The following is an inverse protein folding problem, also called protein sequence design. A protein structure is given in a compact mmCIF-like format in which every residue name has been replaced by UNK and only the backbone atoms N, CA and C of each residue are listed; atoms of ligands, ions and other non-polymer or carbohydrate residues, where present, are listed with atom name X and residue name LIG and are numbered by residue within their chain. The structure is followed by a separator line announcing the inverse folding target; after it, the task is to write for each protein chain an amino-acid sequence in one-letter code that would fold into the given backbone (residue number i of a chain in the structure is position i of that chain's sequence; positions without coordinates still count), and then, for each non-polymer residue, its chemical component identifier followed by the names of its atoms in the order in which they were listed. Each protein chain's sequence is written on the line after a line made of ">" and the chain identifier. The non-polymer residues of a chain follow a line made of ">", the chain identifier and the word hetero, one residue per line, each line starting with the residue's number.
data_IF_907474189868
#
_entry.id   IF_907474189868
#
_cell.length_a   1.000
_cell.length_b   1.000
_cell.length_c   1.000
_cell.angle_alpha   90.00
_cell.angle_beta   90.00
_cell.angle_gamma   90.00
#
_symmetry.space_group_name_H-M   'P 1'
#
loop_
_entity.id
_entity.type
_entity.pdbx_description
1 polymer ?
#
# COMPACT_ATOMS: atom_id res chain seq x y z
N UNK A 1 25.47 -4.03 -0.99
CA UNK A 1 24.75 -4.11 -0.40
C UNK A 1 24.74 -3.70 1.11
N UNK A 2 25.16 -2.70 1.36
CA UNK A 2 26.17 -2.58 2.84
C UNK A 2 25.02 -2.52 3.99
N UNK A 3 25.11 -2.29 5.15
CA UNK A 3 24.02 -2.74 6.10
C UNK A 3 23.54 -1.26 6.26
N UNK A 4 24.30 0.20 5.84
CA UNK A 4 24.28 1.70 5.80
C UNK A 4 23.08 1.85 4.80
N UNK A 5 22.97 1.13 3.83
CA UNK A 5 21.62 1.81 2.68
C UNK A 5 20.62 1.06 3.10
N UNK A 6 20.49 -0.06 4.00
CA UNK A 6 19.56 -0.84 4.77
C UNK A 6 19.18 -0.27 5.40
N UNK A 7 19.65 0.11 6.13
CA UNK A 7 19.50 0.96 7.44
C UNK A 7 18.64 2.49 7.10
N UNK A 8 19.08 3.13 6.17
CA UNK A 8 18.48 4.52 5.94
C UNK A 8 17.29 4.29 5.05
N UNK A 9 17.08 3.06 4.16
CA UNK A 9 15.89 2.86 3.76
C UNK A 9 14.75 2.64 4.61
N UNK A 10 14.96 1.56 5.67
CA UNK A 10 14.08 1.60 6.86
C UNK A 10 13.56 2.95 7.41
N UNK A 11 14.84 3.84 7.91
CA UNK A 11 14.25 4.92 8.44
C UNK A 11 13.43 6.17 7.17
N UNK A 12 13.64 5.89 6.04
CA UNK A 12 12.99 6.87 5.23
C UNK A 12 11.48 6.26 5.05
N UNK A 13 11.49 4.67 5.05
CA UNK A 13 10.32 4.17 4.71
C UNK A 13 9.28 4.41 6.12
N UNK A 14 9.89 3.89 7.34
CA UNK A 14 9.61 4.50 8.56
C UNK A 14 8.66 5.94 8.79
N UNK A 15 9.70 6.77 8.11
CA UNK A 15 8.93 8.12 8.23
C UNK A 15 8.02 8.95 7.21
N UNK A 16 8.05 7.55 6.46
CA UNK A 16 6.86 8.10 5.00
C UNK A 16 5.33 7.40 5.63
N UNK A 17 5.74 6.54 6.49
CA UNK A 17 4.43 5.42 6.94
C UNK A 17 4.11 6.19 8.41
N UNK A 18 4.91 7.22 9.41
CA UNK A 18 4.24 8.58 10.01
C UNK A 18 3.42 9.49 9.06
N UNK A 19 4.17 9.96 8.10
CA UNK A 19 3.76 11.05 7.24
C UNK A 19 2.11 10.13 6.74
N UNK A 20 1.79 9.24 6.66
CA UNK A 20 1.11 8.65 6.31
C UNK A 20 -0.16 8.72 7.22
N UNK A 21 0.05 7.97 8.06
CA UNK A 21 -0.58 8.22 9.58
C UNK A 21 -1.16 9.23 10.47
N UNK A 22 -0.03 10.00 10.11
CA UNK A 22 -1.14 11.76 10.61
C UNK A 22 -1.85 11.74 9.89
N UNK A 23 -1.56 12.09 8.38
CA UNK A 23 -2.40 12.74 7.57
C UNK A 23 -3.73 12.21 7.37
N UNK A 24 -3.96 10.67 7.83
CA UNK A 24 -5.03 9.76 7.82
C UNK A 24 -5.78 10.01 9.32
N UNK A 25 -5.05 10.16 10.12
CA UNK A 25 -5.66 11.21 11.50
C UNK A 25 -6.25 12.49 10.98
N UNK A 26 -5.43 13.41 10.47
CA UNK A 26 -6.46 14.63 10.68
C UNK A 26 -7.49 14.62 9.99
N UNK A 27 -7.29 13.61 8.84
CA UNK A 27 -8.79 13.36 8.03
C UNK A 27 -9.85 12.82 8.81
N UNK A 28 -9.89 12.29 10.44
CA UNK A 28 -10.26 10.99 10.56
C UNK A 28 -10.96 10.11 10.65
N UNK A 29 -9.83 9.61 9.80
CA UNK A 29 -9.36 7.77 9.30
C UNK A 29 -8.48 7.29 10.82
N UNK A 30 -9.46 6.48 11.08
CA UNK A 30 -8.47 5.36 12.73
C UNK A 30 -7.97 4.26 11.67
N UNK A 31 -6.51 4.82 11.75
CA UNK A 31 -5.38 4.03 11.46
C UNK A 31 -5.20 2.72 12.55
N UNK A 32 -5.40 1.56 11.88
CA UNK A 32 -5.42 0.34 12.65
C UNK A 32 -4.52 -0.87 11.91
N UNK A 33 -3.62 -1.45 12.68
CA UNK A 33 -2.94 -2.74 12.20
C UNK A 33 -3.99 -3.90 11.92
N UNK A 34 -3.29 -4.84 10.66
CA UNK A 34 -4.07 -5.80 10.46
C UNK A 34 -4.40 -7.16 11.46
N UNK A 35 -3.43 -7.48 12.39
CA UNK A 35 -3.42 -8.03 13.64
C UNK A 35 -4.65 -7.46 14.28
N UNK A 36 -5.30 -6.40 14.56
CA UNK A 36 -6.18 -5.63 15.08
C UNK A 36 -7.31 -5.12 14.93
N UNK A 37 -7.61 -5.64 13.65
CA UNK A 37 -8.43 -4.88 12.39
C UNK A 37 -9.85 -4.94 13.08
N UNK A 38 -10.20 -3.32 13.51
CA UNK A 38 -11.89 -3.65 13.96
C UNK A 38 -12.25 -1.85 12.96
N UNK A 39 -13.43 -2.61 11.94
CA UNK A 39 -13.98 -1.75 10.82
C UNK A 39 -14.70 -0.49 11.67
N UNK A 40 -15.45 -1.38 12.57
CA UNK A 40 -16.19 -0.23 13.27
C UNK A 40 -15.90 0.76 14.56
N UNK A 41 -14.84 1.01 14.31
CA UNK A 41 -14.05 1.83 15.51
C UNK A 41 -14.38 3.26 14.83
N UNK A 42 -14.30 3.49 13.67
CA UNK A 42 -15.16 4.68 13.47
C UNK A 42 -15.61 4.65 11.89
N UNK A 43 -16.37 5.85 11.35
CA UNK A 43 -16.44 5.84 10.04
C UNK A 43 -15.74 5.61 8.98
N UNK A 44 -14.46 6.00 8.94
CA UNK A 44 -13.18 5.73 8.11
C UNK A 44 -12.26 4.90 9.14
N UNK A 45 -11.76 3.78 9.02
CA UNK A 45 -10.62 2.92 8.72
C UNK A 45 -9.71 2.43 8.10
N UNK A 46 -8.45 3.17 8.57
CA UNK A 46 -7.57 2.96 7.17
C UNK A 46 -6.38 1.45 7.96
N UNK A 47 -6.45 0.43 7.39
CA UNK A 47 -5.85 -0.89 8.17
C UNK A 47 -4.46 -0.82 6.93
N UNK A 48 -3.05 -0.67 7.78
CA UNK A 48 -1.58 -0.92 7.21
C UNK A 48 -1.64 -2.61 7.17
N UNK A 49 -0.49 -2.95 6.44
CA UNK A 49 -0.40 -3.83 6.01
C UNK A 49 -0.89 -4.98 6.16
N UNK A 50 -2.06 -4.86 4.96
CA UNK A 50 -3.41 -5.95 4.64
C UNK A 50 -2.42 -6.84 3.68
N UNK A 51 -2.57 -7.90 3.61
CA UNK A 51 -1.96 -9.17 2.96
C UNK A 51 -3.80 -9.45 2.18
N UNK A 52 -3.68 -9.08 0.96
CA UNK A 52 -4.94 -9.56 0.09
C UNK A 52 -4.77 -11.28 -0.40
N UNK A 53 -5.95 -11.60 -0.64
CA UNK A 53 -5.62 -13.18 -1.57
C UNK A 53 -5.17 -12.87 -2.75
N UNK A 54 -4.47 -13.80 -2.84
CA UNK A 54 -4.17 -14.23 -4.27
C UNK A 54 -5.16 -14.17 -5.80
N UNK A 55 -4.90 -13.55 -6.92
CA UNK A 55 -3.49 -12.69 -7.11
C UNK A 55 -3.00 -11.24 -6.65
N UNK A 56 -3.88 -10.52 -6.24
CA UNK A 56 -3.59 -9.43 -5.85
C UNK A 56 -2.77 -8.67 -4.46
N UNK A 57 -2.00 -9.71 -4.18
CA UNK A 57 -0.63 -9.82 -3.30
C UNK A 57 -1.02 -8.69 -1.94
N UNK A 58 -0.23 -7.76 -1.95
CA UNK A 58 -0.20 -6.84 -0.51
C UNK A 58 -0.24 -5.43 -0.70
N UNK A 59 -0.77 -4.95 0.04
CA UNK A 59 -1.64 -3.59 0.29
C UNK A 59 -0.76 -2.78 1.55
N UNK A 60 -0.11 -2.22 1.35
CA UNK A 60 0.62 -1.37 2.47
C UNK A 60 -0.57 -0.75 3.47
N UNK A 61 -1.68 -0.25 2.73
CA UNK A 61 -2.91 0.28 3.63
C UNK A 61 -4.05 0.22 3.02
N UNK A 62 -5.28 -0.32 3.73
CA UNK A 62 -6.46 -0.24 2.69
C UNK A 62 -7.38 0.65 3.59
N UNK A 63 -7.99 1.07 2.88
CA UNK A 63 -9.23 2.25 3.46
C UNK A 63 -10.80 1.64 3.61
N UNK A 64 -11.44 1.41 4.70
CA UNK A 64 -12.79 1.44 4.57
C UNK A 64 -13.46 2.42 5.21
N UNK A 65 -14.63 2.62 4.45
CA UNK A 65 -15.65 3.56 4.97
C UNK A 65 -16.90 2.90 5.30
N UNK A 66 -17.68 3.03 6.26
CA UNK A 66 -18.95 2.16 6.81
C UNK A 66 -18.72 0.71 6.21
N UNK A 67 -17.19 0.05 7.21
CA UNK A 67 -16.63 -1.42 6.90
C UNK A 67 -16.73 -1.86 5.54
N UNK A 68 -16.76 -1.29 4.67
CA UNK A 68 -16.54 -1.42 2.67
C UNK A 68 -15.61 -0.82 2.52
N UNK A 69 -14.56 -1.63 1.79
CA UNK A 69 -12.92 -1.28 1.17
C UNK A 69 -13.57 -0.01 0.19
N UNK A 70 -13.01 0.82 0.15
CA UNK A 70 -13.23 1.94 -0.85
C UNK A 70 -12.11 2.27 -1.61
N UNK A 71 -10.89 1.98 -0.98
CA UNK A 71 -9.69 1.96 -2.05
C UNK A 71 -8.20 1.30 -1.05
N UNK A 72 -7.37 1.49 -1.88
CA UNK A 72 -6.30 0.80 -0.98
C UNK A 72 -4.97 1.90 -1.29
N UNK A 73 -4.19 2.41 -0.81
CA UNK A 73 -3.16 3.27 -0.64
C UNK A 73 -1.30 1.98 -0.93
N UNK A 74 -0.77 2.56 -1.60
CA UNK A 74 0.30 1.65 -2.07
C UNK A 74 1.64 3.20 -1.54
N UNK A 75 2.39 2.66 -0.13
CA UNK A 75 3.44 3.49 0.01
C UNK A 75 4.33 3.59 -0.96
N UNK A 76 4.78 4.94 -1.34
CA UNK A 76 6.11 4.81 -2.32
C UNK A 76 6.92 5.43 -1.69
N UNK A 77 8.15 5.01 -1.13
CA UNK A 77 8.93 5.40 -0.76
C UNK A 77 9.52 6.83 -1.59
N UNK A 78 10.09 8.35 -1.07
CA UNK A 78 10.16 9.23 -1.90
C UNK A 78 11.71 8.99 -2.46
N UNK A 79 11.93 7.94 -3.37
CA UNK A 79 13.06 7.80 -4.15
C UNK A 79 13.04 6.83 -4.55
N UNK A 80 12.39 6.09 -5.78
CA UNK A 80 12.95 5.29 -6.76
C UNK A 80 11.39 5.05 -7.24
N UNK A 81 10.95 6.42 -8.31
CA UNK A 81 10.30 6.51 -9.68
C UNK A 81 11.34 5.64 -10.74
N UNK A 82 11.76 4.18 -10.66
CA UNK A 82 12.90 3.81 -12.10
C UNK A 82 13.09 2.00 -11.57
N UNK A 83 12.36 2.01 -12.66
CA UNK A 83 12.43 0.55 -13.19
C UNK A 83 11.09 -0.21 -13.03
N UNK A 84 9.57 0.00 -13.04
CA UNK A 84 8.63 -0.81 -13.78
C UNK A 84 8.37 -0.21 -14.94
N UNK A 85 9.22 -0.27 -16.28
CA UNK A 85 8.96 -0.80 -17.12
C UNK A 85 8.52 -2.39 -17.77
N UNK A 86 7.03 -2.37 -17.54
CA UNK A 86 6.39 -3.58 -17.39
C UNK A 86 6.34 -2.87 -19.08
N UNK A 87 7.17 -4.33 -19.50
CA UNK A 87 7.36 -4.71 -21.38
C UNK A 87 6.19 -5.69 -21.76
N UNK A 88 5.01 -5.18 -21.44
CA UNK A 88 3.97 -6.27 -21.47
C UNK A 88 4.39 -6.58 -23.48
N UNK A 89 4.71 -7.19 -23.79
CA UNK A 89 5.25 -7.80 -25.13
C UNK A 89 3.70 -8.53 -25.59
N UNK A 90 2.91 -7.50 -26.20
CA UNK A 90 1.29 -8.74 -26.28
C UNK A 90 1.89 -9.30 -27.91
N UNK A 91 2.26 -10.91 -27.62
CA UNK A 91 2.24 -11.78 -28.57
C UNK A 91 0.60 -11.76 -29.61
N UNK A 92 0.73 -11.01 -30.25
CA UNK A 92 -0.92 -10.62 -31.11
C UNK A 92 -0.47 -12.13 -32.29
N UNK A 93 -0.60 -13.09 -31.78
CA UNK A 93 -0.74 -14.61 -32.40
C UNK A 93 -1.91 -14.26 -33.36
N UNK A 94 -1.84 -13.44 -34.59
CA UNK A 94 -2.27 -13.34 -35.86
C UNK A 94 -2.95 -15.12 -36.51
N UNK A 95 -3.67 -15.19 -36.28
CA UNK A 95 -3.88 -16.36 -37.65
C UNK A 95 -5.04 -15.63 -38.25
N UNK A 96 -4.64 -16.23 -39.53
CA UNK A 96 -5.41 -16.23 -40.70
C UNK A 96 -5.12 -17.57 -41.68
N UNK A 97 -6.15 -17.90 -42.73
CA UNK A 97 -7.36 -18.78 -42.74
C UNK A 97 -6.60 -20.15 -42.94
#
# INVERSE_FOLDING_TARGET
>A
MTDSEATAYLAAEAQARMEIDAKLAECGWVVQSQKNINLGAGQGVAVREFTLREPHGRADYLLFIDRKPVGAIEAKPKGDDAHRGGTADGQVRRRPP
#
